data_IF_455140677434
#
_entry.id   IF_455140677434
#
_cell.length_a   1.000
_cell.length_b   1.000
_cell.length_c   1.000
_cell.angle_alpha   90.00
_cell.angle_beta   90.00
_cell.angle_gamma   90.00
#
_symmetry.space_group_name_H-M   'P 1'
#
loop_
_entity.id
_entity.type
_entity.pdbx_description
1 polymer ?
#
# COMPACT_ATOMS: atom_id res chain seq x y z
N UNK A 1 -7.64 2.45 14.18
CA UNK A 1 -6.99 1.88 13.79
C UNK A 1 -6.97 0.90 12.42
N UNK A 2 -6.34 0.77 11.20
CA UNK A 2 -6.65 0.39 10.01
C UNK A 2 -5.58 -0.82 10.11
N UNK A 3 -6.16 -2.44 9.93
CA UNK A 3 -5.42 -3.52 9.62
C UNK A 3 -5.69 -4.48 8.79
N UNK A 4 -4.91 -5.09 7.81
CA UNK A 4 -5.17 -5.83 6.82
C UNK A 4 -4.22 -6.68 6.36
N UNK A 5 -4.83 -7.80 5.36
CA UNK A 5 -3.31 -9.07 4.94
C UNK A 5 -3.34 -8.69 3.86
N UNK A 6 -2.41 -8.57 3.17
CA UNK A 6 -2.51 -8.64 1.64
C UNK A 6 -1.80 -10.70 1.70
N UNK A 7 -2.81 -11.04 0.60
CA UNK A 7 -2.70 -12.90 0.54
C UNK A 7 -1.65 -13.26 -0.86
N UNK A 8 -2.15 -13.13 -1.78
CA UNK A 8 -1.39 -13.04 -3.19
C UNK A 8 -1.34 -11.55 -4.04
N UNK A 9 -0.07 -11.49 -4.09
CA UNK A 9 0.22 -10.94 -5.60
C UNK A 9 0.87 -11.83 -7.22
N UNK A 10 -0.36 -10.49 -7.93
CA UNK A 10 -0.28 -11.29 -9.18
C UNK A 10 -0.31 -9.87 -10.29
N UNK A 11 1.28 -10.03 -11.06
CA UNK A 11 2.03 -9.21 -11.71
C UNK A 11 1.85 -9.63 -12.81
N UNK A 12 0.58 -8.93 -13.91
CA UNK A 12 0.16 -9.32 -15.11
C UNK A 12 0.75 -8.95 -15.67
N UNK A 13 1.81 -7.69 -16.18
CA UNK A 13 2.76 -7.37 -16.82
C UNK A 13 3.37 -6.69 -16.77
N UNK A 14 4.72 -6.43 -16.96
CA UNK A 14 6.48 -6.12 -16.91
C UNK A 14 6.29 -4.18 -16.53
N UNK A 15 6.72 -4.17 -15.22
CA UNK A 15 6.42 -2.75 -13.88
C UNK A 15 8.02 -1.88 -14.88
N UNK A 16 8.30 -1.87 -15.82
CA UNK A 16 9.48 -1.19 -16.44
C UNK A 16 10.88 -2.34 -16.99
N UNK A 17 11.41 -1.61 -17.88
CA UNK A 17 12.93 -2.11 -17.55
C UNK A 17 13.65 -2.46 -16.61
N UNK A 18 14.25 -3.32 -17.00
CA UNK A 18 15.74 -3.76 -16.01
C UNK A 18 15.34 -3.85 -14.47
N UNK A 19 13.85 -4.46 -14.05
CA UNK A 19 13.49 -4.32 -12.89
C UNK A 19 13.99 -5.76 -12.13
N UNK A 20 14.97 -6.04 -11.14
CA UNK A 20 15.00 -7.34 -10.13
C UNK A 20 13.91 -7.49 -9.27
N UNK A 21 13.70 -6.88 -8.78
CA UNK A 21 12.72 -6.82 -7.59
C UNK A 21 12.08 -5.44 -7.26
N UNK A 22 10.84 -5.76 -6.67
CA UNK A 22 9.69 -5.14 -5.96
C UNK A 22 9.38 -5.03 -4.92
N UNK A 23 8.76 -4.38 -3.82
CA UNK A 23 8.31 -3.70 -2.77
C UNK A 23 6.91 -3.60 -2.81
N UNK A 24 6.11 -4.40 -1.98
CA UNK A 24 4.78 -3.78 -1.81
C UNK A 24 4.60 -2.72 -0.69
N UNK A 25 4.21 -1.20 -0.97
CA UNK A 25 3.71 -0.56 -0.04
C UNK A 25 2.88 0.11 0.35
N UNK A 26 2.52 0.10 1.74
CA UNK A 26 0.90 0.83 2.11
C UNK A 26 1.09 1.86 2.86
N UNK A 27 -0.13 3.11 2.28
CA UNK A 27 -0.26 4.26 3.16
C UNK A 27 -1.35 4.97 3.42
N UNK A 28 -1.44 5.59 4.33
CA UNK A 28 -2.94 6.36 4.13
C UNK A 28 -2.48 7.99 3.60
N UNK A 29 -3.32 8.09 2.84
CA UNK A 29 -3.37 9.74 2.16
C UNK A 29 -3.32 10.47 3.54
N UNK A 30 -2.26 11.47 3.25
CA UNK A 30 -2.38 12.41 4.33
C UNK A 30 -1.21 11.98 5.40
N UNK A 31 -1.12 11.00 5.00
CA UNK A 31 0.15 10.15 6.00
C UNK A 31 1.26 10.35 5.95
N UNK A 32 2.47 10.86 6.67
CA UNK A 32 3.83 10.98 6.49
C UNK A 32 4.61 9.25 6.59
N UNK A 33 3.82 8.31 7.26
CA UNK A 33 4.22 7.31 7.76
C UNK A 33 4.02 6.34 6.28
N UNK A 34 5.13 5.60 5.63
CA UNK A 34 4.90 4.49 4.98
C UNK A 34 5.24 2.85 5.40
N UNK A 35 4.43 2.14 4.88
CA UNK A 35 4.84 0.72 5.86
C UNK A 35 5.30 -0.19 4.53
N UNK A 36 6.18 -0.81 4.30
CA UNK A 36 6.65 -1.43 3.36
C UNK A 36 7.04 -3.00 3.17
N UNK A 37 6.88 -3.98 2.35
CA UNK A 37 7.68 -5.59 2.71
C UNK A 37 8.74 -5.56 2.91
N UNK A 38 9.34 -6.79 2.70
CA UNK A 38 10.76 -7.15 2.16
C UNK A 38 10.06 -7.39 0.46
N UNK A 39 11.91 -6.90 -0.02
CA UNK A 39 11.92 -7.25 -1.24
C UNK A 39 11.75 -8.61 -2.10
N UNK A 40 10.69 -8.24 -2.78
CA UNK A 40 10.78 -9.65 -3.52
C UNK A 40 10.93 -9.50 -5.33
N UNK A 41 12.39 -10.89 -5.49
CA UNK A 41 12.77 -10.94 -6.66
C UNK A 41 11.76 -11.10 -7.61
N UNK A 42 11.61 -10.56 -8.90
CA UNK A 42 11.02 -10.32 -10.14
C UNK A 42 11.46 -11.32 -10.97
N UNK A 43 11.10 -12.41 -11.99
CA UNK A 43 11.36 -13.31 -13.08
C UNK A 43 11.92 -12.14 -14.19
N UNK A 44 12.84 -12.47 -14.67
CA UNK A 44 13.15 -12.08 -15.80
C UNK A 44 12.25 -11.40 -16.80
N UNK A 45 10.93 -12.89 -17.12
CA UNK A 45 9.59 -11.85 -17.85
C UNK A 45 8.94 -10.93 -17.12
N UNK A 46 9.71 -10.52 -15.97
CA UNK A 46 9.07 -9.60 -15.17
C UNK A 46 7.72 -9.65 -14.37
N UNK A 47 6.66 -11.19 -14.71
CA UNK A 47 5.68 -11.37 -14.79
C UNK A 47 5.76 -12.35 -12.77
N UNK A 48 4.82 -11.92 -12.59
CA UNK A 48 4.53 -12.76 -10.51
C UNK A 48 3.58 -13.20 -10.19
N UNK A 49 3.25 -14.25 -9.86
CA UNK A 49 2.46 -14.92 -9.20
C UNK A 49 2.81 -15.80 -7.69
N UNK A 50 2.47 -14.93 -6.56
CA UNK A 50 2.82 -15.67 -5.33
C UNK A 50 1.59 -15.23 -4.30
N UNK A 51 2.06 -15.97 -3.43
CA UNK A 51 1.28 -16.12 -2.05
C UNK A 51 2.13 -15.19 -1.36
N UNK A 52 1.37 -14.21 -0.18
CA UNK A 52 1.73 -13.49 0.40
C UNK A 52 0.94 -13.82 2.31
N UNK A 53 1.83 -13.81 2.86
CA UNK A 53 1.57 -13.43 3.88
C UNK A 53 1.61 -11.73 4.54
N UNK A 54 1.63 -10.82 4.38
CA UNK A 54 1.36 -9.62 4.75
C UNK A 54 0.73 -8.86 5.42
N UNK A 55 0.91 -8.63 6.53
CA UNK A 55 -0.11 -8.27 7.98
C UNK A 55 0.43 -6.64 8.28
N UNK A 56 -0.67 -5.46 7.75
CA UNK A 56 -0.69 -4.15 8.23
C UNK A 56 -1.38 -3.82 9.08
N UNK A 57 -0.71 -2.86 9.71
CA UNK A 57 -1.44 -2.18 10.80
C UNK A 57 -0.70 -1.03 10.72
N UNK A 58 -1.70 0.26 10.77
CA UNK A 58 -1.86 1.31 10.72
C UNK A 58 -2.57 2.79 11.42
N UNK A 59 -2.55 3.45 12.20
CA UNK A 59 -2.93 4.46 12.79
C UNK A 59 -3.40 5.37 11.64
N UNK A 60 -4.43 6.15 12.02
CA UNK A 60 -5.01 7.07 10.80
C UNK A 60 -6.16 7.68 11.19
N UNK A 61 -5.87 9.11 11.20
CA UNK A 61 -7.26 10.00 11.41
C UNK A 61 -8.52 9.76 10.60
N UNK A 62 -9.36 9.53 10.81
CA UNK A 62 -10.97 9.10 10.47
C UNK A 62 -11.45 10.94 9.73
N UNK A 63 -11.75 11.21 8.22
CA UNK A 63 -12.45 12.45 8.38
C UNK A 63 -14.14 11.92 7.53
N UNK A 64 -15.00 12.27 7.90
CA UNK A 64 -16.25 11.70 7.32
C UNK A 64 -16.65 13.11 6.22
N UNK A 65 -16.15 13.89 6.53
CA UNK A 65 -16.45 15.04 5.72
C UNK A 65 -15.48 15.49 4.39
N UNK A 66 -14.20 14.64 4.29
CA UNK A 66 -13.14 14.77 3.08
C UNK A 66 -12.75 13.72 2.75
N UNK A 67 -12.81 13.77 0.71
CA UNK A 67 -12.01 12.30 0.51
C UNK A 67 -10.67 12.04 0.53
N UNK A 68 -10.04 11.92 2.11
CA UNK A 68 -8.87 11.89 2.38
C UNK A 68 -8.72 10.71 2.93
N UNK A 69 -10.07 9.36 3.20
CA UNK A 69 -10.00 8.55 3.71
C UNK A 69 -9.47 7.13 2.83
N UNK A 70 -7.89 7.14 2.20
CA UNK A 70 -7.66 6.58 1.08
C UNK A 70 -6.54 6.10 1.71
N UNK A 71 -6.66 4.40 1.56
CA UNK A 71 -5.28 3.51 1.96
C UNK A 71 -5.02 3.48 0.16
N UNK A 72 -3.46 3.70 -0.18
CA UNK A 72 -2.94 3.48 -1.12
C UNK A 72 -1.73 2.58 -0.91
N UNK A 73 -1.82 1.19 -1.55
CA UNK A 73 -1.38 -0.10 -2.00
C UNK A 73 -0.50 -0.09 -3.34
N UNK A 74 0.77 0.27 -3.01
CA UNK A 74 1.60 0.46 -4.07
C UNK A 74 2.72 -0.55 -4.81
N UNK A 75 2.97 -0.85 -5.45
CA UNK A 75 4.18 -1.50 -6.08
C UNK A 75 5.46 -0.51 -6.05
N UNK A 76 6.71 -0.68 -5.36
CA UNK A 76 7.65 0.13 -5.37
C UNK A 76 8.73 -0.88 -5.81
N UNK A 77 9.66 0.54 -6.24
CA UNK A 77 11.17 -0.28 -6.54
C UNK A 77 12.39 0.74 -5.56
N UNK A 78 13.52 0.79 -5.29
CA UNK A 78 14.37 1.11 -4.62
C UNK A 78 15.39 2.27 -5.43
N UNK A 79 15.01 3.12 -5.55
CA UNK A 79 16.13 4.38 -6.55
C UNK A 79 17.30 3.71 -6.55
N UNK A 80 17.51 4.06 -7.88
CA UNK A 80 18.84 3.88 -8.50
C UNK A 80 19.63 5.14 -9.45
N UNK A 81 20.91 5.16 -9.19
CA UNK A 81 21.83 6.15 -10.00
C UNK A 81 23.01 5.36 -10.65
N UNK A 82 23.06 5.29 -12.01
CA UNK A 82 23.75 4.32 -12.84
C UNK A 82 23.51 2.58 -11.81
N UNK A 83 24.23 2.18 -11.63
CA UNK A 83 24.41 0.96 -11.01
C UNK A 83 24.37 0.47 -9.39
N UNK A 84 23.77 2.06 -8.85
CA UNK A 84 24.01 2.26 -7.58
C UNK A 84 22.82 2.67 -6.93
N UNK A 85 22.02 1.76 -5.86
CA UNK A 85 21.13 1.88 -5.16
C UNK A 85 21.30 3.21 -4.50
N UNK A 86 20.53 4.51 -4.14
CA UNK A 86 20.31 6.01 -3.49
C UNK A 86 18.84 5.80 -2.75
N UNK A 87 18.95 6.60 -1.95
CA UNK A 87 17.40 6.68 -0.95
C UNK A 87 16.16 7.19 -1.45
N UNK A 88 15.28 6.03 -1.05
CA UNK A 88 14.35 6.19 -1.26
C UNK A 88 13.67 5.27 -2.71
N UNK A 89 12.58 5.51 -2.83
CA UNK A 89 11.46 4.76 -3.34
C UNK A 89 11.09 5.58 -4.85
N UNK A 90 10.91 4.68 -5.77
CA UNK A 90 9.90 4.75 -7.34
C UNK A 90 8.76 4.32 -7.14
N UNK A 91 7.52 4.70 -7.14
CA UNK A 91 6.13 3.89 -7.25
C UNK A 91 6.41 3.20 -8.78
N UNK A 92 5.57 2.41 -9.32
CA UNK A 92 5.50 1.74 -10.35
C UNK A 92 3.93 1.50 -10.49
N UNK A 93 3.73 1.07 -9.81
CA UNK A 93 1.74 1.14 -9.79
C UNK A 93 1.42 1.10 -8.73
N UNK A 94 -0.26 1.77 -8.46
CA UNK A 94 -0.81 1.86 -7.50
C UNK A 94 -2.26 1.77 -7.47
N UNK A 95 -3.11 1.03 -6.36
CA UNK A 95 -4.41 0.79 -6.41
C UNK A 95 -4.96 1.53 -4.86
N UNK A 96 -6.06 2.04 -4.79
CA UNK A 96 -6.47 2.80 -4.12
C UNK A 96 -7.79 2.09 -3.27
N UNK A 97 -7.99 2.33 -1.97
CA UNK A 97 -9.28 1.72 -1.47
C UNK A 97 -9.74 3.01 -0.65
N UNK A 98 -10.87 3.06 -0.47
CA UNK A 98 -11.62 4.24 -0.04
C UNK A 98 -12.33 3.41 1.24
N UNK A 99 -11.20 3.78 2.51
CA UNK A 99 -11.56 3.36 3.70
C UNK A 99 -12.85 4.32 4.18
N UNK A 100 -13.53 4.86 3.70
CA UNK A 100 -15.03 5.24 4.42
C UNK A 100 -16.24 4.08 4.17
N UNK A 101 -15.86 3.16 3.22
CA UNK A 101 -16.68 1.69 3.27
C UNK A 101 -16.62 0.38 4.26
N UNK A 102 -15.09 0.86 4.71
CA UNK A 102 -14.57 -0.08 5.30
C UNK A 102 -14.64 -0.44 6.39
N UNK A 103 -15.28 1.33 6.97
CA UNK A 103 -15.60 1.68 8.28
C UNK A 103 -16.76 0.78 8.27
N UNK A 104 -18.08 0.05 7.97
CA UNK A 104 -18.98 -0.50 7.37
C UNK A 104 -18.99 -2.21 8.09
N UNK A 105 -18.19 -2.68 7.40
CA UNK A 105 -17.59 -3.66 7.37
C UNK A 105 -16.52 -4.08 7.25
N UNK A 106 -15.85 -5.39 7.84
CA UNK A 106 -15.16 -5.97 7.14
C UNK A 106 -14.45 -6.45 5.79
N UNK A 107 -13.87 -6.15 5.16
CA UNK A 107 -14.19 -6.47 3.84
C UNK A 107 -12.72 -7.35 3.20
N UNK A 108 -13.37 -8.31 2.55
CA UNK A 108 -12.29 -8.78 1.50
C UNK A 108 -12.48 -8.26 0.05
N UNK A 109 -11.51 -8.06 -0.86
CA UNK A 109 -11.48 -7.74 -1.86
C UNK A 109 -9.56 -7.61 -2.84
N UNK A 110 -10.57 -8.12 -4.28
CA UNK A 110 -9.25 -7.93 -5.14
C UNK A 110 -8.95 -6.49 -5.68
N UNK A 111 -7.55 -5.64 -5.41
CA UNK A 111 -7.17 -4.49 -5.83
C UNK A 111 -6.71 -4.48 -6.54
N UNK A 112 -7.68 -4.27 -7.79
CA UNK A 112 -6.23 -3.80 -9.76
C UNK A 112 -5.36 -2.21 -8.98
N UNK A 113 -4.08 -3.00 -9.51
CA UNK A 113 -3.04 -1.41 -9.49
C UNK A 113 -2.76 -1.34 -10.69
N UNK A 114 -2.36 0.27 -11.08
CA UNK A 114 -2.17 0.72 -12.48
C UNK A 114 -1.12 1.32 -12.12
N UNK A 115 -0.70 1.25 -13.35
CA UNK A 115 0.79 2.01 -13.90
C UNK A 115 0.41 3.69 -13.97
N UNK A 116 1.10 3.95 -13.71
CA UNK A 116 1.23 5.80 -13.85
C UNK A 116 1.72 6.21 -15.15
N UNK A 117 1.40 5.44 -16.22
CA UNK A 117 2.61 5.70 -17.54
C UNK A 117 0.87 6.43 -18.67
N UNK A 118 1.30 7.52 -18.46
CA UNK A 118 0.78 8.66 -18.84
C UNK A 118 0.66 8.10 -20.74
N UNK A 119 0.39 6.91 -20.79
CA UNK A 119 -0.04 6.89 -22.48
C UNK A 119 -1.13 7.52 -23.24
N UNK A 120 -0.63 8.64 -23.69
CA UNK A 120 -2.10 9.44 -24.31
C UNK A 120 -2.41 8.59 -25.57
N UNK A 121 -3.94 7.98 -25.06
CA UNK A 121 -4.76 7.77 -25.78
C UNK A 121 -5.58 6.47 -25.77
N UNK A 122 -5.32 5.54 -25.31
CA UNK A 122 -6.02 4.23 -25.28
C UNK A 122 -5.82 3.36 -23.85
N UNK A 123 -7.36 3.17 -23.20
CA UNK A 123 -8.02 2.22 -22.32
C UNK A 123 -6.95 2.08 -20.71
N UNK A 124 -8.02 2.70 -19.65
CA UNK A 124 -7.80 1.50 -18.49
C UNK A 124 -6.83 0.28 -17.94
N UNK A 125 -7.95 -0.51 -19.32
CA UNK A 125 -7.28 -1.85 -19.30
C UNK A 125 -5.51 -1.80 -19.73
N UNK A 126 -5.20 -0.43 -20.15
CA UNK A 126 -3.82 -0.90 -20.62
C UNK A 126 -2.81 -0.21 -19.30
N UNK A 127 -3.06 0.29 -18.37
CA UNK A 127 -2.79 0.62 -17.04
C UNK A 127 -2.62 -0.77 -16.55
N UNK A 128 -3.60 -1.31 -16.46
CA UNK A 128 -3.35 -2.38 -15.57
C UNK A 128 -2.43 -3.28 -15.79
N UNK A 129 -1.48 -3.81 -14.32
CA UNK A 129 -0.33 -4.34 -14.17
C UNK A 129 -0.28 -5.20 -13.21
N UNK A 130 -1.34 -5.04 -12.59
CA UNK A 130 -0.60 -6.06 -11.22
C UNK A 130 -1.98 -6.10 -10.26
N UNK A 131 -2.59 -7.14 -9.63
CA UNK A 131 -3.86 -7.55 -9.04
C UNK A 131 -3.26 -8.05 -7.41
N UNK A 132 -3.49 -7.21 -6.49
CA UNK A 132 -3.43 -7.82 -5.39
C UNK A 132 -4.84 -8.10 -4.25
N UNK A 133 -4.67 -9.59 -3.85
CA UNK A 133 -5.91 -9.75 -2.79
C UNK A 133 -5.72 -9.12 -1.50
N UNK A 134 -6.45 -8.45 -1.02
CA UNK A 134 -6.57 -8.02 0.45
C UNK A 134 -7.79 -8.51 1.35
N UNK A 135 -6.84 -9.11 2.28
CA UNK A 135 -7.79 -9.97 3.17
C UNK A 135 -8.23 -9.18 4.40
N UNK A 136 -9.05 -9.21 5.56
CA UNK A 136 -9.87 -9.02 6.43
C UNK A 136 -9.16 -7.19 7.16
N UNK A 137 -9.30 -6.41 5.82
CA UNK A 137 -9.44 -5.36 5.97
C UNK A 137 -10.77 -4.95 6.93
N UNK A 138 -10.28 -3.90 7.54
CA UNK A 138 -11.10 -3.56 8.31
C UNK A 138 -10.52 -2.26 9.17
N UNK A 139 -11.41 -1.27 9.77
CA UNK A 139 -10.70 -0.11 10.09
C UNK A 139 -11.77 -0.21 11.51
N UNK A 140 -10.96 0.02 12.96
CA UNK A 140 -12.11 0.69 14.11
C UNK A 140 -11.33 2.32 14.68
N UNK A 141 -12.14 2.74 15.27
CA UNK A 141 -12.18 3.47 16.03
C UNK A 141 -10.87 3.78 16.93
N UNK A 142 -10.28 4.44 17.29
CA UNK A 142 -9.18 4.58 17.78
C UNK A 142 -9.19 5.60 19.28
N UNK A 143 -9.95 5.04 20.63
CA UNK A 143 -10.41 6.19 21.35
C UNK A 143 -8.77 6.73 21.75
N UNK A 144 -8.80 8.11 21.98
CA UNK A 144 -7.46 8.64 22.08
C UNK A 144 -6.75 8.75 24.00
N UNK A 145 -7.76 8.00 24.33
CA UNK A 145 -7.63 8.29 25.98
C UNK A 145 -6.94 7.56 26.65
N UNK A 146 -6.23 6.55 25.82
CA UNK A 146 -4.84 6.30 26.97
C UNK A 146 -3.87 7.16 26.75
N UNK A 147 -3.52 7.84 25.25
CA UNK A 147 -2.11 8.62 25.38
C UNK A 147 -1.93 9.83 26.94
N UNK A 148 -3.04 10.33 26.74
CA UNK A 148 -3.14 11.28 28.47
C UNK A 148 -2.78 10.75 29.17
N UNK A 149 -2.93 9.59 29.79
CA UNK A 149 -3.34 8.96 30.96
C UNK A 149 -1.45 7.94 31.56
N UNK A 150 -0.73 8.10 30.31
CA UNK A 150 0.76 7.88 30.20
C UNK A 150 1.20 8.79 30.71
N UNK A 151 1.01 10.17 30.25
CA UNK A 151 2.14 11.90 30.98
C UNK A 151 2.01 11.91 32.15
N UNK A 152 0.85 11.75 32.07
CA UNK A 152 0.25 11.89 33.90
C UNK A 152 0.99 11.28 35.23
N UNK A 153 1.64 9.99 34.65
CA UNK A 153 1.99 9.20 35.76
C UNK A 153 3.35 9.30 35.78
N UNK A 154 3.94 10.26 34.59
CA UNK A 154 5.68 9.75 35.25
C UNK A 154 6.18 11.51 35.48
N UNK A 155 4.96 12.46 35.92
CA UNK A 155 5.30 13.93 36.59
C UNK A 155 5.35 13.89 38.32
N UNK A 156 5.24 12.34 38.63
CA UNK A 156 5.10 12.59 39.38
C UNK A 156 5.81 11.44 40.60
N UNK A 157 7.15 11.63 40.07
CA UNK A 157 8.44 10.22 40.82
C UNK A 157 9.56 11.73 41.05
#
# INVERSE_FOLDING_TARGET
LCSLTLSRLVVLKPLGSDLSSIIIAVKMQGSKRTLRSNEMLLPPNGLLDTELELNFALQYPHFLKRDGNKLHVMLQRRKRYKNRTILGFKTLAEGVINMAQVLQRQMDLELDLFSDLKDKGLSLISNLVARVTVQALNSQPVDHEDAVKQMAMSETA
#
